data_IF_451299861715
#
_entry.id   IF_451299861715
#
_cell.length_a   1.000
_cell.length_b   1.000
_cell.length_c   1.000
_cell.angle_alpha   90.00
_cell.angle_beta   90.00
_cell.angle_gamma   90.00
#
_symmetry.space_group_name_H-M   'P 1'
#
loop_
_entity.id
_entity.type
_entity.pdbx_description
1 polymer ?
#
# COMPACT_ATOMS: atom_id res chain seq x y z
N UNK A 1 24.42 -13.05 -22.85
CA UNK A 1 23.26 -12.67 -21.71
C UNK A 1 22.24 -12.18 -22.29
N UNK A 2 21.24 -13.30 -21.80
CA UNK A 2 19.69 -13.35 -22.48
C UNK A 2 18.91 -12.39 -22.32
N UNK A 3 18.79 -11.67 -23.49
CA UNK A 3 17.41 -10.18 -23.26
C UNK A 3 16.58 -10.65 -22.23
N UNK A 4 16.52 -9.55 -21.19
CA UNK A 4 15.46 -9.78 -20.60
C UNK A 4 14.15 -9.45 -21.45
N UNK A 5 13.43 -10.36 -21.34
CA UNK A 5 11.98 -10.47 -22.65
C UNK A 5 11.07 -9.17 -21.44
N UNK A 6 11.00 -8.63 -22.46
CA UNK A 6 10.58 -6.86 -21.85
C UNK A 6 9.10 -7.28 -22.06
N UNK A 7 8.35 -7.61 -20.65
CA UNK A 7 7.12 -7.96 -20.53
C UNK A 7 6.30 -6.52 -21.09
N UNK A 8 5.00 -6.85 -20.87
CA UNK A 8 4.03 -5.95 -21.52
C UNK A 8 3.63 -5.11 -20.48
N UNK A 9 4.16 -4.02 -20.62
CA UNK A 9 3.63 -2.95 -19.24
C UNK A 9 1.76 -3.12 -19.25
N UNK A 10 1.19 -3.25 -19.78
CA UNK A 10 -0.24 -3.31 -20.12
C UNK A 10 -0.76 -3.99 -19.16
N UNK A 11 -0.05 -5.65 -19.52
CA UNK A 11 -0.90 -6.88 -18.74
C UNK A 11 0.05 -6.74 -17.25
N UNK A 12 1.24 -6.01 -17.08
CA UNK A 12 1.30 -5.45 -15.49
C UNK A 12 0.61 -4.83 -14.74
N UNK A 13 0.35 -3.53 -15.45
CA UNK A 13 -0.72 -2.99 -14.48
C UNK A 13 -2.09 -3.55 -14.58
N UNK A 14 -2.31 -4.34 -15.49
CA UNK A 14 -4.08 -4.78 -15.31
C UNK A 14 -3.69 -6.00 -14.54
N UNK A 15 -2.87 -6.36 -14.39
CA UNK A 15 -2.72 -7.60 -12.94
C UNK A 15 -2.72 -6.58 -11.49
N UNK A 16 -1.68 -5.91 -11.83
CA UNK A 16 -1.59 -5.36 -10.09
C UNK A 16 -3.16 -4.18 -9.99
N UNK A 17 -3.74 -3.79 -10.68
CA UNK A 17 -5.25 -3.45 -10.97
C UNK A 17 -6.15 -3.93 -10.23
N UNK A 18 -6.21 -4.92 -10.73
CA UNK A 18 -7.64 -5.93 -10.91
C UNK A 18 -7.33 -7.06 -9.62
N UNK A 19 -5.83 -7.07 -8.86
CA UNK A 19 -5.68 -8.77 -8.17
C UNK A 19 -6.79 -8.23 -6.88
N UNK A 20 -6.60 -6.97 -6.02
CA UNK A 20 -7.22 -7.26 -4.74
C UNK A 20 -9.05 -7.14 -5.25
N UNK A 21 -9.18 -7.15 -5.96
CA UNK A 21 -11.07 -7.68 -6.62
C UNK A 21 -10.87 -9.16 -7.08
N UNK A 22 -9.90 -9.58 -7.79
CA UNK A 22 -10.00 -10.93 -8.14
C UNK A 22 -9.00 -11.84 -7.69
N UNK A 23 -8.91 -11.82 -6.09
CA UNK A 23 -7.61 -12.43 -5.78
C UNK A 23 -7.35 -13.90 -6.77
N UNK A 24 -8.21 -14.67 -6.40
CA UNK A 24 -8.28 -16.04 -6.77
C UNK A 24 -8.87 -16.31 -8.68
N UNK A 25 -8.82 -15.55 -9.12
CA UNK A 25 -9.41 -15.49 -10.47
C UNK A 25 -8.53 -14.71 -11.59
N UNK A 26 -7.51 -13.65 -10.85
CA UNK A 26 -6.55 -12.90 -11.75
C UNK A 26 -6.60 -13.64 -12.79
N UNK A 27 -5.60 -14.46 -12.78
CA UNK A 27 -4.73 -15.18 -13.92
C UNK A 27 -6.00 -15.19 -15.06
N UNK A 28 -7.32 -15.90 -15.60
CA UNK A 28 -8.19 -15.98 -16.05
C UNK A 28 -8.40 -14.76 -16.61
N UNK A 29 -8.78 -13.61 -15.76
CA UNK A 29 -9.28 -12.50 -16.50
C UNK A 29 -7.85 -11.93 -17.34
N UNK A 30 -6.83 -11.97 -16.40
CA UNK A 30 -5.72 -11.77 -17.50
C UNK A 30 -4.98 -12.22 -19.10
N UNK A 31 -5.75 -13.29 -19.07
CA UNK A 31 -5.85 -14.74 -20.06
C UNK A 31 -7.06 -14.13 -21.32
N UNK A 32 -8.18 -14.23 -20.66
CA UNK A 32 -9.55 -13.29 -21.03
C UNK A 32 -9.18 -12.15 -21.70
N UNK A 33 -8.70 -10.86 -20.95
CA UNK A 33 -8.33 -9.78 -21.70
C UNK A 33 -7.21 -9.72 -22.25
N UNK A 34 -5.87 -10.22 -22.44
CA UNK A 34 -4.96 -9.95 -23.38
C UNK A 34 -5.04 -10.87 -24.46
N UNK A 35 -6.04 -12.44 -24.39
CA UNK A 35 -5.59 -13.56 -25.33
C UNK A 35 -4.35 -14.11 -24.90
N UNK A 36 -3.70 -14.27 -24.05
CA UNK A 36 -2.30 -14.79 -23.35
C UNK A 36 -3.18 -15.94 -23.26
N UNK A 37 -1.49 -16.73 -23.53
CA UNK A 37 -1.70 -18.01 -22.59
C UNK A 37 -0.90 -18.26 -21.13
N UNK A 38 -1.95 -19.71 -20.58
CA UNK A 38 -2.11 -20.11 -19.13
C UNK A 38 -0.57 -19.66 -18.78
N UNK A 39 0.63 -19.91 -19.47
CA UNK A 39 2.09 -19.82 -19.04
C UNK A 39 2.52 -18.44 -19.01
N UNK A 40 2.13 -18.08 -20.21
CA UNK A 40 1.97 -16.35 -20.63
C UNK A 40 1.81 -16.01 -18.98
N UNK A 41 0.90 -15.79 -18.75
CA UNK A 41 0.43 -14.95 -17.53
C UNK A 41 1.18 -15.26 -16.26
N UNK A 42 1.33 -16.92 -16.18
CA UNK A 42 1.78 -17.83 -14.24
C UNK A 42 3.73 -16.49 -14.32
N UNK A 43 4.20 -16.47 -15.83
CA UNK A 43 5.64 -15.74 -15.99
C UNK A 43 5.36 -14.18 -15.61
N UNK A 44 4.48 -13.43 -15.46
CA UNK A 44 4.16 -12.23 -15.13
C UNK A 44 3.85 -12.06 -13.58
N UNK A 45 2.65 -12.88 -13.07
CA UNK A 45 2.63 -13.29 -12.02
C UNK A 45 3.67 -13.35 -10.79
N UNK A 46 4.67 -14.47 -11.39
CA UNK A 46 5.85 -15.34 -11.12
C UNK A 46 6.98 -13.74 -10.54
N UNK A 47 7.07 -12.94 -11.90
CA UNK A 47 7.78 -12.11 -11.74
C UNK A 47 7.61 -10.68 -11.06
N UNK A 48 6.07 -10.66 -10.96
CA UNK A 48 5.69 -9.75 -9.94
C UNK A 48 5.60 -10.49 -8.43
N UNK A 49 5.86 -11.59 -8.23
CA UNK A 49 6.02 -12.02 -6.84
C UNK A 49 7.83 -11.92 -6.25
N UNK A 50 8.15 -11.95 -7.44
CA UNK A 50 9.80 -11.95 -7.39
C UNK A 50 10.35 -10.23 -6.98
N UNK A 51 9.72 -9.27 -7.43
CA UNK A 51 9.79 -8.12 -7.76
C UNK A 51 9.05 -7.56 -6.06
N UNK A 52 8.35 -8.44 -5.50
CA UNK A 52 8.22 -7.98 -3.90
C UNK A 52 6.47 -7.02 -4.43
N UNK A 53 6.11 -6.99 -5.58
CA UNK A 53 4.54 -6.25 -5.60
C UNK A 53 3.53 -7.30 -5.27
N UNK A 54 3.79 -8.61 -5.66
CA UNK A 54 2.76 -9.42 -5.04
C UNK A 54 2.54 -10.48 -3.86
N UNK A 55 2.20 -11.09 -3.57
CA UNK A 55 2.34 -12.31 -2.54
C UNK A 55 1.25 -13.25 -3.20
N UNK A 56 1.60 -14.74 -3.07
CA UNK A 56 0.79 -15.72 -3.13
C UNK A 56 -0.09 -16.08 -2.02
N UNK A 57 -0.81 -16.33 -1.36
CA UNK A 57 -1.39 -17.36 -0.04
C UNK A 57 -2.03 -18.52 -0.48
N UNK A 58 -1.98 -19.38 -0.15
CA UNK A 58 -3.02 -21.15 0.29
C UNK A 58 -2.51 -21.55 -0.82
N UNK A 59 -2.71 -22.68 -0.88
CA UNK A 59 -2.34 -23.95 -2.28
C UNK A 59 -2.45 -24.37 -3.66
N UNK A 60 -2.08 -25.00 -4.08
CA UNK A 60 -2.53 -25.02 -6.15
C UNK A 60 -3.63 -24.63 -5.77
N UNK A 61 -5.13 -25.36 -5.39
CA UNK A 61 -6.15 -25.17 -5.90
C UNK A 61 -6.90 -23.88 -5.07
N UNK A 62 -6.20 -23.48 -3.70
CA UNK A 62 -6.82 -22.23 -3.32
C UNK A 62 -6.18 -21.54 -3.09
N UNK A 63 -4.75 -21.04 -4.58
CA UNK A 63 -4.22 -20.46 -4.57
C UNK A 63 -5.05 -18.63 -4.70
N UNK A 64 -4.24 -17.51 -3.64
CA UNK A 64 -4.72 -16.48 -3.91
C UNK A 64 -4.30 -15.60 -4.28
N UNK A 65 -3.68 -14.60 -4.80
CA UNK A 65 -2.82 -13.57 -4.99
C UNK A 65 -3.08 -12.10 -3.83
N UNK A 66 -2.61 -11.04 -3.56
CA UNK A 66 -2.56 -9.93 -3.13
C UNK A 66 -1.49 -8.95 -3.14
N UNK A 67 -1.54 -8.21 -3.38
CA UNK A 67 -0.82 -6.47 -3.40
C UNK A 67 0.37 -6.82 -1.74
N UNK A 68 0.93 -6.97 -2.24
CA UNK A 68 2.00 -6.86 -0.77
C UNK A 68 2.59 -4.95 -0.81
N UNK A 69 2.54 -4.97 0.83
CA UNK A 69 3.28 -3.77 0.79
C UNK A 69 4.88 -3.49 0.86
N UNK A 70 5.03 -2.44 -0.30
CA UNK A 70 6.09 -2.14 -0.40
C UNK A 70 7.06 -1.01 0.48
N UNK A 71 6.00 -0.42 1.61
CA UNK A 71 6.61 0.59 2.76
C UNK A 71 5.57 -0.13 3.85
N UNK A 72 5.98 -0.40 5.31
CA UNK A 72 5.07 -0.65 6.44
C UNK A 72 5.82 0.12 6.80
N UNK A 73 5.52 0.99 8.07
CA UNK A 73 5.98 1.43 9.50
C UNK A 73 5.13 2.00 10.31
N UNK A 74 5.39 1.91 11.69
CA UNK A 74 4.56 2.09 12.28
C UNK A 74 5.13 2.84 13.75
N UNK A 75 4.47 3.97 14.24
CA UNK A 75 5.76 4.47 15.38
C UNK A 75 4.58 5.08 16.53
N UNK A 76 5.00 5.33 17.65
CA UNK A 76 3.88 6.11 18.73
C UNK A 76 4.52 6.99 18.69
N UNK A 77 3.93 8.10 18.97
CA UNK A 77 4.13 10.00 19.64
C UNK A 77 3.49 10.31 20.77
N UNK A 78 4.16 10.95 21.69
CA UNK A 78 3.19 11.71 22.77
C UNK A 78 2.34 12.68 22.18
N UNK A 79 1.40 12.68 22.94
CA UNK A 79 0.21 13.90 22.49
C UNK A 79 0.62 15.09 23.67
N UNK A 80 1.33 15.68 22.81
CA UNK A 80 0.99 17.35 23.91
C UNK A 80 1.18 18.39 23.36
N UNK A 81 0.20 19.06 24.16
CA UNK A 81 0.00 20.86 23.59
C UNK A 81 1.49 21.57 22.79
N UNK A 82 1.17 22.00 21.70
CA UNK A 82 2.34 22.51 21.19
C UNK A 82 3.24 21.15 20.15
N UNK A 83 2.71 19.72 20.26
CA UNK A 83 3.48 18.70 19.02
C UNK A 83 2.93 19.51 17.47
N UNK A 84 3.84 19.58 16.44
CA UNK A 84 4.02 20.41 15.33
C UNK A 84 3.52 18.88 14.82
N UNK A 85 2.37 18.86 14.05
CA UNK A 85 2.00 17.96 13.06
C UNK A 85 2.70 17.91 11.77
N UNK A 86 3.24 19.00 11.09
CA UNK A 86 3.87 19.67 9.89
C UNK A 86 5.69 18.71 10.13
N UNK A 87 5.93 18.86 11.16
CA UNK A 87 6.98 18.09 11.74
C UNK A 87 7.30 16.69 11.42
N UNK A 88 5.99 16.06 11.89
CA UNK A 88 6.09 14.61 12.17
C UNK A 88 5.80 14.12 10.94
N UNK A 89 4.73 14.85 9.90
CA UNK A 89 4.80 14.55 8.48
C UNK A 89 5.99 14.49 7.91
N UNK A 90 6.87 15.90 7.64
CA UNK A 90 8.16 16.03 6.84
C UNK A 90 9.33 14.71 7.16
N UNK A 91 9.33 14.74 8.86
CA UNK A 91 10.54 13.90 9.46
C UNK A 91 10.40 12.30 9.29
N UNK A 92 8.77 11.97 9.55
CA UNK A 92 8.49 10.76 9.25
C UNK A 92 7.80 9.91 8.52
N UNK A 93 6.36 10.24 7.79
CA UNK A 93 5.86 10.26 7.36
C UNK A 93 6.64 9.83 5.62
N UNK A 94 6.77 11.58 5.27
CA UNK A 94 6.76 12.17 4.18
C UNK A 94 8.37 11.36 3.24
N UNK A 95 9.22 10.76 3.80
CA UNK A 95 10.62 10.03 3.61
C UNK A 95 10.05 8.54 3.53
N UNK A 96 9.31 8.16 3.73
CA UNK A 96 8.67 6.86 3.43
C UNK A 96 7.86 6.65 2.19
N UNK A 97 7.72 7.39 1.81
CA UNK A 97 6.61 7.75 0.23
C UNK A 97 7.42 7.35 -0.68
N UNK A 98 7.15 6.03 -1.88
CA UNK A 98 8.08 5.69 -2.68
C UNK A 98 7.01 6.04 -3.86
N UNK A 99 7.84 6.87 -5.02
CA UNK A 99 7.07 6.95 -6.21
C UNK A 99 5.60 7.60 -5.97
N UNK A 100 5.40 8.56 -4.94
CA UNK A 100 3.70 9.05 -5.06
C UNK A 100 3.54 9.98 -5.53
N UNK A 101 2.91 10.45 -6.44
CA UNK A 101 2.36 11.82 -7.54
C UNK A 101 2.47 12.83 -6.66
N UNK A 102 2.97 14.06 -6.35
CA UNK A 102 3.16 15.35 -5.24
C UNK A 102 0.99 15.42 -5.18
N UNK A 103 -0.05 15.32 -6.27
CA UNK A 103 -1.03 15.51 -5.58
C UNK A 103 -1.50 14.60 -4.56
N UNK A 104 -1.32 13.51 -4.85
CA UNK A 104 -1.41 12.19 -3.54
C UNK A 104 -0.87 12.53 -2.40
N UNK A 105 0.43 12.85 -2.51
CA UNK A 105 1.03 13.53 -1.36
C UNK A 105 0.49 14.97 -0.54
N UNK A 106 0.24 15.42 -1.23
CA UNK A 106 -0.68 17.04 -0.95
C UNK A 106 -1.92 16.19 -0.28
N UNK A 107 -2.88 15.19 -0.59
CA UNK A 107 -3.92 15.05 -0.23
C UNK A 107 -3.54 14.00 1.15
N UNK A 108 -2.54 12.92 0.93
CA UNK A 108 -2.29 12.75 2.22
C UNK A 108 -1.81 13.54 3.30
N UNK A 109 -1.06 14.32 3.26
CA UNK A 109 -0.47 15.62 3.88
C UNK A 109 -1.47 16.03 4.88
N UNK A 110 -2.24 16.32 3.84
CA UNK A 110 -3.87 17.43 4.69
C UNK A 110 -4.52 16.10 5.77
N UNK A 111 -4.79 14.86 5.02
CA UNK A 111 -5.56 14.14 6.17
C UNK A 111 -4.64 13.65 7.31
N UNK A 112 -3.64 13.66 7.09
CA UNK A 112 -2.70 13.27 8.00
C UNK A 112 -2.73 14.36 9.32
N UNK A 113 -2.44 15.61 8.81
CA UNK A 113 -2.57 16.87 9.44
C UNK A 113 -4.30 16.98 10.34
N UNK A 114 -5.09 16.76 9.63
CA UNK A 114 -6.27 16.44 10.49
C UNK A 114 -6.80 15.44 11.35
N UNK A 115 -6.38 13.81 10.91
CA UNK A 115 -6.33 13.43 12.15
C UNK A 115 -5.54 13.85 13.39
N UNK A 116 -4.55 13.70 13.09
CA UNK A 116 -3.49 14.32 13.94
C UNK A 116 -3.68 15.23 14.97
N UNK A 117 -4.49 15.99 14.77
CA UNK A 117 -5.28 17.29 15.00
C UNK A 117 -6.07 17.20 15.92
N UNK A 118 -6.99 16.33 14.99
CA UNK A 118 -8.23 15.22 16.33
C UNK A 118 -7.96 14.82 17.38
N UNK A 119 -6.59 14.00 17.23
CA UNK A 119 -6.15 13.05 17.84
C UNK A 119 -5.94 14.00 19.39
N UNK A 120 -4.88 15.21 18.55
CA UNK A 120 -4.71 16.17 19.99
C UNK A 120 -5.58 16.97 20.93
N UNK A 121 -6.58 17.07 20.25
CA UNK A 121 -7.54 17.85 20.66
C UNK A 121 -8.57 17.79 21.36
N UNK A 122 -8.81 16.20 21.31
CA UNK A 122 -10.22 15.53 21.50
C UNK A 122 -9.68 13.88 22.51
N UNK A 123 -8.71 13.86 22.06
CA UNK A 123 -8.00 12.58 22.88
C UNK A 123 -7.50 12.43 24.34
N UNK A 124 -8.11 11.86 25.03
CA UNK A 124 -7.85 11.81 26.41
C UNK A 124 -6.11 11.13 26.64
N UNK A 125 -5.62 10.70 25.64
CA UNK A 125 -4.65 9.69 25.45
C UNK A 125 -3.51 10.18 25.56
N UNK A 126 -2.31 10.17 26.37
CA UNK A 126 -0.82 10.75 26.33
C UNK A 126 -0.01 10.55 24.91
N UNK A 127 -0.33 9.06 24.89
CA UNK A 127 0.19 8.41 23.08
C UNK A 127 -0.85 8.48 22.17
N UNK A 128 -0.42 8.12 21.09
CA UNK A 128 -0.99 7.38 20.02
C UNK A 128 0.27 7.00 18.76
N UNK A 129 -0.21 5.59 18.14
CA UNK A 129 -0.04 4.92 17.35
C UNK A 129 0.10 5.42 16.13
N UNK A 130 0.99 5.81 15.12
CA UNK A 130 0.94 6.32 13.74
C UNK A 130 1.46 4.79 12.92
N UNK A 131 0.60 4.38 11.94
CA UNK A 131 0.87 3.29 11.01
C UNK A 131 0.62 4.11 9.81
N UNK A 132 1.75 3.79 9.08
CA UNK A 132 1.57 4.03 7.57
C UNK A 132 2.03 2.68 6.58
N UNK A 133 1.13 2.41 5.68
CA UNK A 133 1.55 1.71 4.55
C UNK A 133 1.24 1.68 3.40
N UNK A 134 1.84 1.43 2.44
CA UNK A 134 2.09 1.57 1.05
C UNK A 134 1.91 0.39 0.48
N UNK A 135 1.09 -0.13 -0.68
CA UNK A 135 1.23 -0.83 -1.80
C UNK A 135 1.46 -0.54 -3.08
N UNK A 136 0.88 -0.95 -4.18
CA UNK A 136 1.14 -0.57 -5.29
C UNK A 136 -0.14 0.37 -5.87
N UNK A 137 -0.83 -0.03 -5.63
CA UNK A 137 -2.02 0.90 -5.45
C UNK A 137 -2.76 1.89 -4.49
N UNK A 138 -2.65 1.66 -3.33
CA UNK A 138 -2.87 2.14 -2.11
C UNK A 138 -2.13 2.61 -1.10
N UNK A 139 -2.84 3.74 -0.58
CA UNK A 139 -1.52 4.48 0.70
C UNK A 139 -2.81 4.27 2.18
N UNK A 140 -2.46 3.43 2.66
CA UNK A 140 -3.21 3.41 4.35
C UNK A 140 -2.58 4.39 5.06
N UNK A 141 -3.49 5.42 5.80
CA UNK A 141 -2.22 5.60 7.37
C UNK A 141 -3.69 5.70 8.56
N UNK A 142 -2.84 4.89 9.82
CA UNK A 142 -4.08 5.31 10.82
C UNK A 142 -3.35 5.83 11.93
N UNK A 143 -3.93 6.67 12.53
CA UNK A 143 -3.69 6.90 14.16
C UNK A 143 -4.48 6.43 14.66
N UNK A 144 -4.17 5.98 15.83
CA UNK A 144 -4.98 5.05 16.87
C UNK A 144 -4.53 5.44 18.44
N UNK A 145 -5.21 5.98 19.07
CA UNK A 145 -5.12 6.65 20.58
C UNK A 145 -5.64 5.50 21.45
N UNK A 146 -5.67 5.64 22.47
CA UNK A 146 -6.39 4.87 23.60
C UNK A 146 -7.13 5.57 24.65
N UNK A 147 -7.92 6.90 23.78
CA UNK A 147 -8.63 7.66 24.35
C UNK A 147 -10.10 7.17 24.34
N UNK A 148 -10.85 7.30 25.35
CA UNK A 148 -12.24 6.92 25.40
C UNK A 148 -12.58 7.52 23.98
N UNK A 149 -13.21 6.71 23.34
CA UNK A 149 -14.28 7.18 22.48
C UNK A 149 -15.27 8.10 22.94
N UNK A 150 -15.44 8.81 21.44
CA UNK A 150 -16.64 9.84 21.70
C UNK A 150 -17.67 8.67 21.16
#
# INVERSE_FOLDING_TARGET
MPAKSRQNPEVREFILRNVATHPADIGSLTIQEFGLSRTSVNRYVLRLIEEGLLEAEGNTRARRYKLRNIVSVGFSIKLSFGLFEDAIWRDRILPEMKDVPQNVVDICQYGFTEMLNNAIDHSASFDCLVTYEQDYCSIKMMIADEGIGI
#
